data_IF_318766455606
#
_entry.id   IF_318766455606
#
_cell.length_a   1.000
_cell.length_b   1.000
_cell.length_c   1.000
_cell.angle_alpha   90.00
_cell.angle_beta   90.00
_cell.angle_gamma   90.00
#
_symmetry.space_group_name_H-M   'P 1'
#
loop_
_entity.id
_entity.type
_entity.pdbx_description
1 polymer ?
#
# COMPACT_ATOMS: atom_id res chain seq x y z
N UNK A 1 17.01 -22.32 -8.09
CA UNK A 1 16.63 -20.63 -8.52
C UNK A 1 16.88 -19.90 -7.12
N UNK A 2 17.21 -20.02 -6.29
CA UNK A 2 17.22 -19.34 -5.09
C UNK A 2 17.68 -17.63 -5.37
N UNK A 3 18.39 -17.44 -6.42
CA UNK A 3 18.52 -16.06 -6.75
C UNK A 3 17.04 -15.05 -6.96
N UNK A 4 16.17 -16.04 -7.86
CA UNK A 4 14.84 -15.70 -8.17
C UNK A 4 14.14 -15.08 -6.89
N UNK A 5 13.88 -16.21 -6.18
CA UNK A 5 13.17 -15.71 -4.83
C UNK A 5 13.78 -14.42 -4.28
N UNK A 6 15.43 -14.12 -4.07
CA UNK A 6 15.86 -13.75 -3.39
C UNK A 6 15.13 -11.85 -4.28
N UNK A 7 15.14 -12.00 -5.38
CA UNK A 7 15.21 -10.72 -6.35
C UNK A 7 13.61 -10.74 -6.22
N UNK A 8 12.81 -12.26 -6.60
CA UNK A 8 11.15 -10.75 -5.76
C UNK A 8 11.15 -10.55 -4.44
N UNK A 9 11.82 -11.28 -3.73
CA UNK A 9 11.16 -10.54 -1.92
C UNK A 9 11.88 -8.81 -2.17
N UNK A 10 13.07 -8.59 -2.78
CA UNK A 10 13.72 -7.29 -2.87
C UNK A 10 13.25 -6.57 -4.21
N UNK A 11 12.31 -6.51 -4.78
CA UNK A 11 12.14 -5.79 -5.49
C UNK A 11 10.44 -6.08 -6.24
N UNK A 12 9.50 -6.97 -4.90
CA UNK A 12 8.70 -6.94 -5.00
C UNK A 12 7.09 -6.08 -5.48
N UNK A 13 6.50 -6.11 -6.54
CA UNK A 13 5.34 -4.91 -6.91
C UNK A 13 4.77 -4.30 -5.28
N UNK A 14 4.66 -5.11 -4.54
CA UNK A 14 3.69 -4.72 -3.31
C UNK A 14 4.50 -3.92 -2.27
N UNK A 15 5.70 -3.37 -2.94
CA UNK A 15 6.56 -2.19 -2.53
C UNK A 15 5.92 -0.85 -2.93
N UNK A 16 5.32 -1.05 -4.23
CA UNK A 16 4.89 0.16 -4.84
C UNK A 16 3.13 0.63 -3.79
N UNK A 17 2.58 -0.09 -4.06
CA UNK A 17 1.31 -0.20 -2.38
C UNK A 17 2.03 0.20 -1.26
N UNK A 18 2.98 0.02 -0.59
CA UNK A 18 3.43 0.10 0.69
C UNK A 18 4.12 1.68 0.34
N UNK A 19 4.65 1.93 -0.57
CA UNK A 19 5.36 3.55 -0.91
C UNK A 19 3.85 4.45 -1.03
N UNK A 20 3.15 3.81 -1.82
CA UNK A 20 1.94 4.95 -1.42
C UNK A 20 0.49 5.00 -0.91
N UNK A 21 0.50 3.95 0.26
CA UNK A 21 0.66 3.90 1.60
C UNK A 21 1.04 4.91 2.34
N UNK A 22 2.32 4.69 2.41
CA UNK A 22 3.62 5.57 3.51
C UNK A 22 3.30 7.33 2.83
N UNK A 23 3.47 7.50 1.53
CA UNK A 23 3.44 8.61 0.99
C UNK A 23 1.38 9.28 1.79
N UNK A 24 0.51 8.92 1.85
CA UNK A 24 -0.85 8.93 2.19
C UNK A 24 -0.58 9.53 3.73
N UNK A 25 0.09 8.37 4.47
CA UNK A 25 0.20 8.44 5.57
C UNK A 25 1.17 9.80 6.54
N UNK A 26 1.97 9.86 5.83
CA UNK A 26 3.07 11.18 5.73
C UNK A 26 2.34 12.76 5.49
N UNK A 27 1.34 12.44 4.53
CA UNK A 27 0.55 13.58 4.32
C UNK A 27 -1.07 13.73 5.32
N UNK A 28 -0.96 13.24 6.42
CA UNK A 28 -2.21 12.85 7.16
C UNK A 28 -3.36 12.17 6.57
N UNK A 29 -3.44 12.02 5.73
CA UNK A 29 -4.79 11.06 4.85
C UNK A 29 -5.66 10.41 5.60
N UNK A 30 -6.32 10.49 5.31
CA UNK A 30 -7.80 9.28 6.16
C UNK A 30 -7.77 8.30 5.59
N UNK A 31 -6.91 7.74 5.08
CA UNK A 31 -6.49 6.55 4.48
C UNK A 31 -5.78 5.42 5.38
N UNK A 32 -6.41 3.84 4.95
CA UNK A 32 -6.01 2.94 5.52
C UNK A 32 -5.27 1.73 4.77
N UNK A 33 -4.79 1.01 5.09
CA UNK A 33 -3.80 -0.25 4.14
C UNK A 33 -5.12 -0.98 3.64
N UNK A 34 -6.16 -1.20 4.47
CA UNK A 34 -7.53 -1.47 3.22
C UNK A 34 -8.08 -1.00 2.40
N UNK A 35 -7.89 0.26 2.53
CA UNK A 35 -8.08 1.02 1.36
C UNK A 35 -7.31 1.01 0.04
N UNK A 36 -6.15 1.03 0.03
CA UNK A 36 -5.01 0.85 -0.67
C UNK A 36 -5.11 -0.40 -1.57
N UNK A 37 -5.42 -1.55 -0.66
CA UNK A 37 -6.13 -2.84 -0.90
C UNK A 37 -7.32 -3.03 -1.91
N UNK A 38 -8.19 -2.31 -1.53
CA UNK A 38 -8.81 -2.37 -2.33
C UNK A 38 -9.48 -1.56 -3.30
N UNK A 39 -8.50 -0.62 -3.66
CA UNK A 39 -8.24 0.40 -4.73
C UNK A 39 -7.20 -0.43 -5.92
N UNK A 40 -6.40 -1.44 -5.01
CA UNK A 40 -5.70 -2.19 -6.20
C UNK A 40 -6.77 -3.48 -6.68
N UNK A 41 -7.55 -3.96 -6.16
CA UNK A 41 -8.78 -4.68 -6.25
C UNK A 41 -9.49 -4.53 -7.71
N UNK A 42 -9.89 -2.86 -7.05
CA UNK A 42 -11.14 -2.29 -7.49
C UNK A 42 -10.86 -1.79 -9.05
N UNK A 43 -9.10 -1.80 -9.46
CA UNK A 43 -8.66 -1.71 -10.46
C UNK A 43 -8.58 0.40 -10.53
N UNK A 44 -8.80 0.69 -9.11
CA UNK A 44 -8.34 2.48 -9.18
C UNK A 44 -6.76 2.72 -9.04
N UNK A 45 -6.05 1.43 -9.05
CA UNK A 45 -4.68 1.39 -8.97
C UNK A 45 -4.13 0.74 -9.59
N UNK A 46 -3.08 0.39 -10.78
CA UNK A 46 -2.86 -0.25 -12.07
C UNK A 46 -1.93 -1.30 -11.42
N UNK A 47 -2.45 -1.93 -10.57
CA UNK A 47 -1.38 -2.87 -9.58
C UNK A 47 -1.49 -4.42 -10.19
N UNK A 48 -2.56 -4.47 -10.96
CA UNK A 48 -2.92 -5.97 -11.36
C UNK A 48 -2.31 -6.22 -12.88
N UNK A 49 -2.22 -4.67 -13.29
CA UNK A 49 -1.79 -4.19 -15.39
C UNK A 49 -0.69 -3.80 -14.93
N UNK A 50 0.01 -3.81 -14.09
CA UNK A 50 1.20 -3.38 -13.87
C UNK A 50 2.27 -4.00 -14.80
N UNK A 51 2.36 -5.14 -15.11
CA UNK A 51 3.47 -6.18 -15.73
C UNK A 51 2.98 -5.50 -17.16
N UNK A 52 2.01 -5.40 -17.38
CA UNK A 52 1.97 -4.81 -19.02
C UNK A 52 2.81 -3.73 -19.27
N UNK A 53 2.24 -2.44 -18.38
CA UNK A 53 3.51 -1.30 -18.61
C UNK A 53 4.86 -2.04 -18.15
N UNK A 54 5.00 -2.02 -17.31
CA UNK A 54 6.56 -2.63 -16.79
C UNK A 54 7.10 -3.12 -18.31
N UNK A 55 6.94 -3.99 -19.16
CA UNK A 55 7.19 -5.02 -20.20
C UNK A 55 6.93 -3.61 -21.51
N UNK A 56 6.20 -2.88 -21.99
CA UNK A 56 6.53 -2.14 -22.46
C UNK A 56 7.34 -0.85 -22.37
N UNK A 57 7.92 -0.77 -21.30
CA UNK A 57 9.11 -0.02 -20.83
C UNK A 57 10.34 -1.34 -20.77
N UNK A 58 10.57 -1.72 -20.37
CA UNK A 58 11.89 -2.67 -20.12
C UNK A 58 12.15 -3.94 -21.58
N UNK A 59 10.76 -3.78 -22.03
CA UNK A 59 10.75 -5.21 -23.12
C UNK A 59 10.53 -6.44 -22.43
N UNK A 60 10.48 -7.93 -23.15
CA UNK A 60 10.15 -8.89 -22.42
C UNK A 60 11.33 -9.72 -21.94
N UNK A 61 12.69 -9.21 -22.31
CA UNK A 61 13.29 -10.02 -21.66
C UNK A 61 14.82 -8.67 -21.38
N UNK A 62 15.92 -8.63 -20.42
CA UNK A 62 16.98 -7.89 -20.33
C UNK A 62 18.26 -8.56 -20.69
N UNK A 63 19.52 -8.74 -21.16
CA UNK A 63 20.17 -9.46 -21.43
C UNK A 63 21.13 -9.40 -19.93
N UNK A 64 20.87 -8.80 -18.83
CA UNK A 64 21.04 -8.81 -17.70
C UNK A 64 20.05 -9.22 -16.81
N UNK A 65 18.83 -9.54 -16.90
CA UNK A 65 17.61 -10.28 -16.02
C UNK A 65 17.44 -11.29 -16.96
N UNK A 66 17.52 -12.50 -16.72
CA UNK A 66 16.74 -13.93 -17.33
C UNK A 66 15.41 -14.69 -17.01
N UNK A 67 14.95 -13.41 -16.08
CA UNK A 67 13.74 -13.54 -15.20
C UNK A 67 12.73 -12.74 -16.62
N UNK A 68 11.66 -13.43 -16.63
CA UNK A 68 10.64 -12.62 -17.43
C UNK A 68 9.77 -11.32 -16.80
N UNK A 69 9.61 -10.35 -17.37
CA UNK A 69 8.82 -9.28 -16.47
C UNK A 69 7.82 -9.73 -16.22
N UNK A 70 7.13 -10.56 -16.81
CA UNK A 70 5.79 -11.38 -16.12
C UNK A 70 5.76 -12.31 -14.94
N UNK A 71 6.77 -12.88 -14.63
CA UNK A 71 6.92 -13.78 -13.47
C UNK A 71 7.97 -12.75 -12.89
N UNK A 72 8.37 -11.91 -12.84
CA UNK A 72 8.38 -10.55 -11.42
C UNK A 72 7.37 -9.71 -11.16
N UNK A 73 6.75 -9.27 -12.08
CA UNK A 73 5.76 -8.37 -12.00
C UNK A 73 4.49 -8.51 -11.97
N UNK A 74 3.93 -9.79 -12.03
CA UNK A 74 2.13 -10.12 -12.38
C UNK A 74 1.98 -10.20 -10.81
N UNK A 75 1.05 -9.50 -10.17
CA UNK A 75 0.61 -10.27 -9.41
C UNK A 75 -0.92 -11.00 -9.38
N UNK A 76 -0.53 -11.85 -8.37
CA UNK A 76 -2.09 -12.78 -8.21
C UNK A 76 -3.04 -12.20 -7.10
N UNK A 77 -2.33 -11.37 -6.44
CA UNK A 77 -2.99 -11.32 -4.84
C UNK A 77 -2.61 -10.32 -4.32
N UNK A 78 -2.94 -9.60 -3.83
CA UNK A 78 -2.87 -8.29 -3.33
C UNK A 78 -2.44 -8.97 -1.30
N UNK A 79 -1.61 -8.08 -0.98
CA UNK A 79 -1.11 -8.69 0.06
C UNK A 79 -1.97 -8.28 1.49
N UNK A 80 -1.65 -9.15 2.24
CA UNK A 80 -2.77 -8.67 3.52
C UNK A 80 -2.24 -6.86 4.08
N UNK A 81 -3.24 -6.55 4.61
CA UNK A 81 -3.33 -5.36 5.31
C UNK A 81 -1.98 -4.95 6.49
N UNK A 82 -1.83 -6.14 7.28
CA UNK A 82 -0.99 -6.11 8.18
C UNK A 82 0.26 -6.08 7.53
N UNK A 83 0.85 -6.76 6.49
CA UNK A 83 2.03 -7.23 5.57
C UNK A 83 2.31 -5.65 5.12
N UNK A 84 1.02 -4.68 4.31
CA UNK A 84 1.23 -3.42 3.95
C UNK A 84 1.64 -2.89 4.63
N UNK A 85 1.30 -2.49 5.73
CA UNK A 85 1.69 -1.59 7.13
C UNK A 85 3.18 -2.13 7.40
N UNK A 86 3.73 -3.13 7.84
CA UNK A 86 4.73 -3.82 7.96
C UNK A 86 5.28 -3.46 7.09
N UNK A 87 5.13 -3.32 5.90
CA UNK A 87 6.21 -2.87 5.11
C UNK A 87 6.24 -1.50 4.91
N UNK A 88 5.49 -0.64 4.60
CA UNK A 88 5.95 1.00 4.48
C UNK A 88 6.40 1.30 5.95
N UNK A 89 6.18 0.39 7.53
CA UNK A 89 6.85 1.03 8.59
C UNK A 89 8.33 0.29 8.48
N UNK A 90 8.61 -0.51 7.56
CA UNK A 90 10.03 -0.76 7.34
C UNK A 90 10.59 0.19 6.35
N UNK A 91 10.42 0.94 5.31
CA UNK A 91 10.68 1.59 4.23
C UNK A 91 10.96 2.82 5.07
N UNK A 92 9.87 3.03 5.75
CA UNK A 92 10.00 4.67 6.63
C UNK A 92 11.11 4.23 7.66
N UNK A 93 11.35 3.50 7.78
CA UNK A 93 13.21 2.92 8.85
C UNK A 93 14.10 3.17 7.90
N UNK A 94 13.84 2.56 7.29
CA UNK A 94 15.24 2.71 5.94
C UNK A 94 15.60 3.48 5.80
N UNK A 95 14.61 4.41 5.81
CA UNK A 95 14.86 5.84 4.81
C UNK A 95 14.87 6.95 5.96
N UNK A 96 15.16 6.49 7.08
CA UNK A 96 15.32 7.42 8.62
C UNK A 96 13.88 8.70 8.22
N UNK A 97 12.66 8.10 7.97
CA UNK A 97 11.41 8.98 7.83
C UNK A 97 10.76 9.40 9.40
N UNK A 98 10.49 10.11 9.97
CA UNK A 98 9.78 10.08 11.04
C UNK A 98 8.51 10.03 10.88
N UNK A 99 7.71 8.84 11.34
CA UNK A 99 6.32 8.35 11.14
C UNK A 99 5.23 9.73 11.84
N UNK A 100 4.34 10.30 11.87
CA UNK A 100 3.22 10.79 12.64
C UNK A 100 2.94 9.83 12.98
N UNK A 101 1.77 9.69 14.04
CA UNK A 101 0.58 9.35 14.07
C UNK A 101 -0.70 9.27 13.22
N UNK A 102 -0.81 8.55 12.85
CA UNK A 102 -2.33 8.26 11.74
C UNK A 102 -3.07 9.92 12.84
N UNK A 103 -3.79 9.79 11.22
CA UNK A 103 -5.28 10.87 11.37
C UNK A 103 -6.31 10.19 11.53
N UNK A 104 -6.51 9.89 13.21
CA UNK A 104 -7.40 9.19 13.76
C UNK A 104 -8.82 9.88 13.76
N UNK A 105 -8.97 11.09 13.95
CA UNK A 105 -9.78 12.23 13.56
C UNK A 105 -10.88 12.09 12.33
N UNK A 106 -9.97 12.14 11.57
CA UNK A 106 -10.49 12.35 10.12
C UNK A 106 -10.67 10.53 9.54
N UNK A 107 -10.18 9.63 9.94
CA UNK A 107 -10.74 8.38 9.45
C UNK A 107 -11.80 8.22 10.31
N UNK A 108 -11.79 8.46 11.79
CA UNK A 108 -13.47 8.49 12.33
C UNK A 108 -14.83 8.65 11.84
N UNK A 109 -13.96 10.14 11.47
CA UNK A 109 -15.15 10.81 10.80
C UNK A 109 -15.76 10.85 9.73
N UNK A 110 -14.77 10.08 8.72
CA UNK A 110 -15.16 9.23 7.46
C UNK A 110 -16.15 8.18 7.46
N UNK A 111 -15.77 7.72 8.47
CA UNK A 111 -16.49 6.15 8.49
C UNK A 111 -17.98 6.36 8.91
N UNK A 112 -18.33 7.67 10.18
CA UNK A 112 -19.10 8.06 10.42
C UNK A 112 -19.95 8.28 9.16
N UNK A 113 -19.59 8.78 8.55
CA UNK A 113 -20.38 9.64 7.56
C UNK A 113 -20.54 8.89 5.99
N UNK A 114 -19.54 7.35 6.21
CA UNK A 114 -20.36 6.55 4.88
C UNK A 114 -20.99 5.68 6.29
N UNK A 115 -21.29 5.01 7.46
CA UNK A 115 -22.26 4.25 7.91
C UNK A 115 -23.40 5.13 8.06
N UNK A 116 -23.27 6.55 7.72
CA UNK A 116 -24.57 7.62 8.48
C UNK A 116 -24.83 7.83 9.91
N UNK A 117 -23.85 7.70 10.48
CA UNK A 117 -23.72 7.90 12.22
C UNK A 117 -23.65 9.07 12.74
N UNK A 118 -23.94 9.26 13.56
CA UNK A 118 -23.92 10.56 14.56
C UNK A 118 -22.78 11.16 15.07
N UNK A 119 -22.28 11.95 13.77
CA UNK A 119 -20.34 12.40 14.28
C UNK A 119 -20.25 12.98 15.29
N UNK A 120 -21.00 14.10 15.87
CA UNK A 120 -21.24 14.48 16.99
C UNK A 120 -20.98 14.02 18.32
N UNK A 121 -21.55 12.76 18.09
CA UNK A 121 -21.76 11.90 19.04
C UNK A 121 -20.57 10.97 19.45
N UNK A 122 -20.33 10.33 18.21
CA UNK A 122 -19.56 9.05 18.52
C UNK A 122 -18.10 9.65 18.01
N UNK A 123 -17.47 10.59 17.78
CA UNK A 123 -16.01 11.14 17.58
C UNK A 123 -15.82 11.86 18.41
N UNK A 124 -16.65 12.25 19.41
CA UNK A 124 -16.48 12.82 20.69
C UNK A 124 -15.28 11.67 21.93
N UNK A 125 -16.51 10.45 21.89
CA UNK A 125 -15.95 9.68 22.53
C UNK A 125 -15.02 9.05 22.11
N UNK A 126 -14.80 8.71 20.84
CA UNK A 126 -13.86 7.61 19.91
C UNK A 126 -12.26 8.50 20.01
N UNK A 127 -12.58 10.08 20.05
CA UNK A 127 -11.11 10.99 20.24
C UNK A 127 -10.29 11.37 21.66
N UNK A 128 -11.46 11.22 22.41
CA UNK A 128 -11.45 11.03 24.08
C UNK A 128 -10.98 10.00 24.36
N UNK A 129 -10.78 8.63 23.38
CA UNK A 129 -10.39 7.30 24.47
C UNK A 129 -9.44 6.79 23.70
N UNK A 130 -8.82 7.36 22.60
CA UNK A 130 -7.69 6.91 21.19
C UNK A 130 -6.76 7.84 21.03
N UNK A 131 -6.78 9.41 21.73
CA UNK A 131 -5.66 10.26 21.51
C UNK A 131 -5.22 10.23 23.03
#
# INVERSE_FOLDING_TARGET
MIWYRSLYSTISLSYSLAISFLVCHVTREAILPTDILKWAIEEKLPYFAASVEIKKQLGSHSKACPISVSRMFRPIYVVSPQKLESMAADIAHKIQLELSSVNFYAIAYRYCRQLSLPTSKILYVACHTCE
#
